data_IF_974743114823
#
_entry.id   IF_974743114823
#
_cell.length_a   1.000
_cell.length_b   1.000
_cell.length_c   1.000
_cell.angle_alpha   90.00
_cell.angle_beta   90.00
_cell.angle_gamma   90.00
#
_symmetry.space_group_name_H-M   'P 1'
#
loop_
_entity.id
_entity.type
_entity.pdbx_description
1 polymer ?
#
# COMPACT_ATOMS: atom_id res chain seq x y z
N UNK A 1 -7.70 14.55 2.24
CA UNK A 1 -8.52 13.18 1.70
C UNK A 1 -7.27 11.97 1.20
N UNK A 2 -7.20 11.17 2.46
CA UNK A 2 -6.25 10.06 2.57
C UNK A 2 -7.23 8.94 1.96
N UNK A 3 -6.26 8.45 0.99
CA UNK A 3 -6.73 6.92 0.68
C UNK A 3 -6.30 6.10 1.54
N UNK A 4 -7.14 4.90 2.19
CA UNK A 4 -6.94 4.38 3.33
C UNK A 4 -5.10 3.73 3.59
N UNK A 5 -4.76 3.31 2.69
CA UNK A 5 -3.67 2.44 2.36
C UNK A 5 -2.24 2.90 2.27
N UNK A 6 -2.15 4.43 2.08
CA UNK A 6 -1.10 4.79 1.48
C UNK A 6 -0.29 5.31 3.13
N UNK A 7 0.88 5.43 3.54
CA UNK A 7 1.41 6.09 4.83
C UNK A 7 2.52 6.96 3.88
N UNK A 8 2.80 8.38 4.72
CA UNK A 8 3.49 9.43 3.86
C UNK A 8 4.44 9.53 5.67
N UNK A 9 5.56 10.03 5.54
CA UNK A 9 6.37 10.59 6.60
C UNK A 9 7.54 11.26 5.93
N UNK A 10 8.07 12.18 6.50
CA UNK A 10 9.41 12.74 5.92
C UNK A 10 10.66 12.10 6.81
N UNK A 11 11.55 11.43 6.64
CA UNK A 11 13.20 11.46 6.88
C UNK A 11 14.28 12.13 6.57
N UNK A 12 14.87 13.14 7.52
CA UNK A 12 15.63 13.97 6.81
C UNK A 12 14.69 15.11 5.53
N UNK A 13 15.93 14.96 4.83
CA UNK A 13 15.19 15.59 3.24
C UNK A 13 14.38 14.66 2.58
N UNK A 14 13.67 13.22 2.81
CA UNK A 14 13.15 12.52 2.01
C UNK A 14 11.49 12.67 2.34
N UNK A 15 10.82 12.46 1.36
CA UNK A 15 9.23 12.33 0.99
C UNK A 15 8.54 11.30 0.93
N UNK A 16 8.79 10.00 2.53
CA UNK A 16 8.82 8.77 1.63
C UNK A 16 7.29 8.55 1.96
N UNK A 17 6.80 8.31 0.32
CA UNK A 17 5.45 7.67 0.25
C UNK A 17 5.07 5.82 0.18
N UNK A 18 4.85 5.49 0.95
CA UNK A 18 4.26 4.02 1.02
C UNK A 18 3.10 3.20 1.20
N UNK A 19 2.78 2.56 -0.03
CA UNK A 19 1.49 2.25 0.00
C UNK A 19 1.96 0.39 -0.45
N UNK A 20 0.40 0.08 0.35
CA UNK A 20 0.43 -1.47 -0.18
C UNK A 20 -0.74 -1.85 -1.29
N UNK A 21 -0.57 -2.79 -1.94
CA UNK A 21 -1.23 -3.11 -2.99
C UNK A 21 -1.60 -5.18 -3.01
N UNK A 22 -2.52 -5.12 -2.79
CA UNK A 22 -3.24 -6.71 -2.90
C UNK A 22 -3.30 -7.34 -4.77
N UNK A 23 -3.58 -5.86 -5.42
CA UNK A 23 -3.90 -6.36 -7.15
C UNK A 23 -2.60 -5.20 -7.53
N UNK A 24 -2.66 -5.72 -9.28
CA UNK A 24 -1.48 -4.94 -9.77
C UNK A 24 -2.37 -3.77 -10.52
N UNK A 25 -1.55 -2.95 -10.29
CA UNK A 25 -2.06 -1.45 -10.97
C UNK A 25 -1.28 -0.83 -11.55
N UNK A 26 -1.35 -0.66 -13.04
CA UNK A 26 -0.27 0.55 -13.70
C UNK A 26 -0.71 1.50 -13.43
N UNK A 27 -1.95 2.21 -13.03
CA UNK A 27 -1.98 3.70 -12.56
C UNK A 27 -1.28 3.88 -10.87
N UNK A 28 -0.49 3.56 -10.65
CA UNK A 28 0.09 3.64 -9.26
C UNK A 28 1.28 5.30 -9.52
N UNK A 29 1.69 5.51 -10.79
CA UNK A 29 2.64 6.44 -10.82
C UNK A 29 1.39 7.97 -11.24
N UNK A 30 0.22 7.91 -11.66
CA UNK A 30 -0.24 8.73 -11.34
C UNK A 30 -1.18 8.78 -10.24
N UNK A 31 -1.66 8.22 -9.25
CA UNK A 31 -2.01 8.14 -7.64
C UNK A 31 -0.37 8.86 -7.12
N UNK A 32 0.71 8.16 -6.88
CA UNK A 32 1.64 9.14 -6.69
C UNK A 32 2.15 10.42 -6.98
N UNK A 33 2.11 11.11 -7.90
CA UNK A 33 1.43 12.31 -8.19
C UNK A 33 0.56 12.88 -7.77
N UNK A 34 -0.75 12.82 -7.46
CA UNK A 34 -1.86 12.90 -6.62
C UNK A 34 -1.31 13.22 -5.02
N UNK A 35 -0.72 12.21 -4.79
CA UNK A 35 -0.23 12.41 -3.07
C UNK A 35 0.92 13.11 -2.92
N UNK A 36 2.05 12.64 -3.66
CA UNK A 36 2.88 13.53 -3.70
C UNK A 36 2.50 15.86 -4.08
N UNK A 37 1.64 15.69 -5.16
CA UNK A 37 1.29 17.09 -5.22
C UNK A 37 0.51 18.17 -3.99
N UNK A 38 -0.54 16.87 -3.03
CA UNK A 38 -1.15 17.24 -2.14
C UNK A 38 -0.10 17.42 -0.96
N UNK A 39 0.89 16.68 -0.45
CA UNK A 39 2.08 16.62 0.49
C UNK A 39 3.15 17.85 0.37
N UNK A 40 3.14 18.30 -0.85
CA UNK A 40 4.39 19.12 -0.93
C UNK A 40 3.32 20.44 -1.16
N UNK A 41 1.96 20.53 -1.19
CA UNK A 41 1.12 21.87 -1.23
C UNK A 41 1.10 21.87 0.71
N UNK A 42 0.62 21.36 1.06
CA UNK A 42 0.51 21.67 2.23
C UNK A 42 2.11 21.76 2.93
N UNK A 43 3.16 20.88 2.77
CA UNK A 43 4.07 21.22 3.31
C UNK A 43 4.56 22.65 3.25
N UNK A 44 4.37 23.45 2.46
CA UNK A 44 5.11 24.78 1.69
C UNK A 44 3.84 25.50 1.67
N UNK A 45 3.00 25.43 2.66
CA UNK A 45 1.51 26.33 2.62
C UNK A 45 2.31 27.66 3.64
N UNK A 46 3.07 27.50 4.50
CA UNK A 46 3.51 28.93 5.22
C UNK A 46 4.28 29.82 4.67
N UNK A 47 5.15 28.89 3.02
CA UNK A 47 5.92 29.77 2.54
C UNK A 47 6.17 29.94 1.29
N UNK A 48 4.58 29.48 0.77
CA UNK A 48 4.16 29.57 -0.68
C UNK A 48 4.39 30.71 -1.52
N UNK A 49 4.88 31.92 -0.79
CA UNK A 49 5.00 33.10 -1.44
C UNK A 49 6.35 32.95 -2.39
N UNK A 50 7.42 32.45 -1.78
CA UNK A 50 8.78 31.82 -2.43
C UNK A 50 8.80 31.10 -3.74
N UNK A 51 7.52 30.91 -4.18
CA UNK A 51 7.33 30.34 -5.41
C UNK A 51 7.81 31.34 -6.52
N UNK A 52 7.27 32.56 -5.97
CA UNK A 52 7.15 33.54 -7.34
C UNK A 52 8.31 34.56 -6.91
N UNK A 53 9.39 33.96 -6.13
CA UNK A 53 10.63 34.52 -6.05
C UNK A 53 11.69 33.99 -6.84
N UNK A 54 13.01 34.89 -7.25
CA UNK A 54 13.95 34.60 -7.73
C UNK A 54 14.92 33.95 -6.54
N UNK A 55 14.19 33.35 -5.66
CA UNK A 55 15.52 32.04 -4.48
C UNK A 55 14.76 31.17 -5.34
N UNK A 56 15.56 29.85 -5.32
CA UNK A 56 15.20 28.46 -4.93
C UNK A 56 14.62 28.48 -3.81
N UNK A 57 13.41 27.61 -3.91
CA UNK A 57 12.66 26.49 -3.30
C UNK A 57 12.79 25.26 -2.91
N UNK A 58 13.94 24.68 -2.28
CA UNK A 58 14.30 23.68 -2.17
C UNK A 58 13.20 22.55 -1.60
N UNK A 59 12.44 21.49 -1.87
CA UNK A 59 11.84 20.97 -1.45
C UNK A 59 12.04 19.45 -0.90
N UNK A 60 11.31 18.31 -0.21
CA UNK A 60 12.19 17.03 0.44
C UNK A 60 12.43 16.20 -1.46
N UNK A 61 12.61 15.32 -1.03
CA UNK A 61 13.68 14.55 -2.10
C UNK A 61 11.69 13.09 -2.49
N UNK A 62 11.23 13.46 -3.48
CA UNK A 62 10.58 12.45 -3.22
C UNK A 62 10.53 10.26 -3.55
N UNK A 63 10.10 9.96 -2.73
CA UNK A 63 10.07 8.67 -2.69
C UNK A 63 8.97 7.79 -2.80
N UNK A 64 8.34 7.00 -3.70
CA UNK A 64 7.29 6.39 -3.35
C UNK A 64 7.63 4.09 -4.01
N UNK A 65 7.31 3.99 -2.82
CA UNK A 65 7.42 2.28 -2.63
C UNK A 65 5.76 1.73 -2.51
N UNK A 66 5.90 0.98 -3.01
CA UNK A 66 4.20 0.22 -3.32
C UNK A 66 5.28 -1.02 -2.79
N UNK A 67 4.36 -1.63 -1.55
CA UNK A 67 4.65 -3.01 -1.60
C UNK A 67 3.10 -3.97 -1.79
N UNK A 68 3.55 -5.26 -2.96
CA UNK A 68 2.92 -6.01 -3.63
C UNK A 68 2.58 -7.29 -3.23
N UNK A 69 1.65 -7.45 -2.48
CA UNK A 69 1.56 -9.18 -2.20
C UNK A 69 0.18 -9.67 -3.16
N UNK A 70 0.11 -9.05 -4.02
CA UNK A 70 -1.24 -9.92 -4.62
C UNK A 70 -0.93 -11.39 -5.28
N UNK A 71 -2.08 -11.90 -5.85
CA UNK A 71 -1.32 -13.22 -6.40
C UNK A 71 -1.09 -13.79 -7.48
N UNK A 72 -1.58 -12.36 -8.93
CA UNK A 72 -0.47 -12.74 -9.73
C UNK A 72 0.96 -12.70 -9.50
N UNK A 73 1.56 -13.12 -10.43
CA UNK A 73 3.04 -13.39 -10.71
C UNK A 73 3.88 -12.22 -11.25
N UNK A 74 3.98 -11.40 -10.22
CA UNK A 74 4.98 -9.97 -11.30
C UNK A 74 6.46 -10.08 -10.25
N UNK A 75 7.62 -9.33 -10.66
CA UNK A 75 9.24 -9.45 -10.76
C UNK A 75 9.42 -9.04 -8.97
N UNK A 76 9.89 -9.57 -8.77
CA UNK A 76 10.52 -8.87 -7.30
C UNK A 76 10.64 -7.57 -7.08
N UNK A 77 11.26 -7.07 -8.14
CA UNK A 77 10.86 -5.56 -8.10
C UNK A 77 11.00 -5.14 -9.42
N UNK A 78 10.08 -3.83 -9.55
CA UNK A 78 9.40 -2.93 -11.11
C UNK A 78 9.60 -1.80 -10.68
N UNK A 79 9.91 -1.16 -12.09
CA UNK A 79 9.66 0.51 -11.58
C UNK A 79 8.53 0.76 -12.41
N UNK A 80 7.54 1.37 -12.25
CA UNK A 80 6.32 1.75 -13.22
C UNK A 80 6.32 3.54 -13.25
N UNK A 81 5.96 3.85 -14.64
CA UNK A 81 6.48 5.38 -14.59
C UNK A 81 5.16 5.62 -15.24
N UNK A 82 5.33 7.31 -15.35
CA UNK A 82 4.16 7.76 -15.87
C UNK A 82 3.98 7.99 -16.95
N UNK A 83 5.32 8.35 -17.22
CA UNK A 83 5.08 8.29 -19.13
C UNK A 83 4.80 7.37 -19.35
N UNK A 84 4.65 5.56 -19.03
CA UNK A 84 4.05 5.05 -19.76
C UNK A 84 2.32 4.63 -19.66
N UNK A 85 1.77 6.18 -19.06
CA UNK A 85 0.38 5.79 -19.38
C UNK A 85 -0.32 7.25 -20.02
N UNK A 86 0.76 8.17 -20.55
CA UNK A 86 0.85 9.08 -21.63
C UNK A 86 0.06 9.05 -22.87
N UNK A 87 -0.72 9.41 -23.44
CA UNK A 87 -1.19 9.02 -24.89
C UNK A 87 0.01 9.07 -25.99
N UNK A 88 0.16 8.48 -26.99
CA UNK A 88 1.29 8.67 -27.77
C UNK A 88 1.04 9.49 -28.77
N UNK A 89 2.10 10.36 -29.18
CA UNK A 89 1.63 11.40 -29.70
C UNK A 89 2.32 11.66 -31.39
N UNK A 90 2.95 10.38 -31.39
CA UNK A 90 4.16 9.59 -32.27
C UNK A 90 5.07 10.98 -33.05
N UNK A 91 5.70 11.80 -31.86
CA UNK A 91 6.56 12.46 -31.97
C UNK A 91 7.15 11.96 -30.38
N UNK A 92 8.85 11.89 -30.56
CA UNK A 92 9.79 11.44 -29.75
C UNK A 92 10.28 12.76 -28.63
N UNK A 93 9.79 12.62 -28.07
CA UNK A 93 9.62 14.43 -26.56
C UNK A 93 9.76 14.07 -25.30
N UNK A 94 10.37 14.39 -24.57
CA UNK A 94 10.24 13.74 -22.81
C UNK A 94 9.04 14.30 -22.75
N UNK A 95 8.10 13.60 -21.82
CA UNK A 95 7.31 14.33 -20.88
C UNK A 95 7.83 15.43 -20.05
N UNK A 96 6.82 16.01 -19.88
CA UNK A 96 7.93 17.14 -18.68
C UNK A 96 7.46 16.97 -17.61
N UNK A 97 6.56 16.03 -16.95
CA UNK A 97 6.42 15.14 -15.66
C UNK A 97 6.55 13.81 -15.72
N UNK A 98 7.13 13.44 -14.89
CA UNK A 98 7.39 12.08 -14.62
C UNK A 98 7.35 11.67 -12.98
N UNK A 99 6.50 10.87 -12.90
CA UNK A 99 6.01 10.16 -11.39
C UNK A 99 7.16 8.19 -11.88
N UNK A 100 7.55 8.09 -10.71
CA UNK A 100 8.01 6.84 -10.53
C UNK A 100 7.39 6.26 -9.49
N UNK A 101 7.01 4.98 -9.59
CA UNK A 101 6.45 4.08 -8.35
C UNK A 101 7.78 3.12 -8.55
N UNK A 102 8.04 2.67 -7.41
CA UNK A 102 8.89 1.50 -7.18
C UNK A 102 8.47 0.02 -6.79
N UNK A 103 7.48 -1.07 -7.45
CA UNK A 103 6.95 -1.66 -6.88
C UNK A 103 7.97 -3.05 -6.40
N UNK A 104 7.72 -3.23 -4.78
CA UNK A 104 8.47 -4.38 -3.96
C UNK A 104 7.05 -5.57 -4.04
N UNK A 105 8.02 -6.88 -4.57
CA UNK A 105 6.76 -7.79 -4.25
C UNK A 105 7.35 -8.65 -2.63
N UNK A 106 6.50 -8.42 -1.75
CA UNK A 106 6.26 -9.00 -0.46
C UNK A 106 5.77 -10.73 -0.46
N UNK A 107 5.36 -11.15 -1.37
CA UNK A 107 5.00 -12.26 -1.43
C UNK A 107 6.21 -12.87 -1.00
N UNK A 108 5.15 -13.87 -0.34
CA UNK A 108 6.41 -15.13 0.57
C UNK A 108 7.82 -15.57 -0.38
N UNK A 109 8.76 -15.94 -0.14
CA UNK A 109 9.85 -15.88 -1.13
C UNK A 109 10.48 -15.51 -1.91
N UNK A 110 9.97 -14.01 -2.18
CA UNK A 110 10.79 -13.17 -2.60
C UNK A 110 11.30 -11.96 -1.73
N UNK A 111 12.04 -11.30 -2.43
CA UNK A 111 12.70 -9.85 -1.83
C UNK A 111 13.38 -10.57 -0.22
N UNK A 112 14.16 -11.74 -0.66
CA UNK A 112 15.17 -12.11 0.25
C UNK A 112 15.85 -11.24 1.49
N UNK A 113 16.76 -10.31 0.90
CA UNK A 113 17.65 -9.06 1.97
C UNK A 113 16.38 -8.53 2.73
N UNK A 114 15.25 -7.72 1.84
CA UNK A 114 14.43 -7.37 2.56
C UNK A 114 13.57 -7.45 3.76
N UNK A 115 13.49 -8.94 3.84
CA UNK A 115 12.93 -10.00 4.61
C UNK A 115 13.29 -10.26 5.86
N UNK A 116 14.91 -10.45 5.44
CA UNK A 116 15.89 -10.41 6.41
C UNK A 116 16.18 -9.03 6.84
N UNK A 117 15.85 -8.13 6.72
CA UNK A 117 15.86 -6.86 7.42
C UNK A 117 15.12 -6.67 7.90
N UNK A 118 13.77 -6.48 7.60
CA UNK A 118 12.23 -6.53 8.39
C UNK A 118 11.57 -7.81 8.76
N UNK A 119 11.99 -8.41 10.13
CA UNK A 119 11.49 -9.48 10.68
C UNK A 119 9.51 -9.44 10.90
N UNK A 120 9.04 -8.19 10.99
CA UNK A 120 7.28 -7.61 10.78
C UNK A 120 6.94 -8.28 9.10
N UNK A 121 7.15 -7.53 7.95
CA UNK A 121 7.37 -7.58 6.66
C UNK A 121 7.14 -9.47 6.30
N UNK A 122 8.41 -9.97 6.70
CA UNK A 122 8.73 -11.52 6.81
C UNK A 122 7.67 -11.92 7.63
N UNK A 123 7.27 -11.85 8.38
CA UNK A 123 6.03 -12.32 9.22
C UNK A 123 4.34 -11.90 8.57
N UNK A 124 4.66 -11.37 8.08
CA UNK A 124 2.83 -10.57 7.44
C UNK A 124 3.32 -11.22 6.11
N UNK A 125 4.61 -11.20 5.19
CA UNK A 125 4.35 -12.38 4.26
C UNK A 125 3.62 -13.86 4.51
N UNK A 126 4.04 -14.29 5.61
CA UNK A 126 3.66 -15.78 5.91
C UNK A 126 2.37 -15.65 6.64
N UNK A 127 1.87 -15.10 7.45
CA UNK A 127 0.53 -14.72 7.54
C UNK A 127 -0.32 -14.90 5.95
N UNK A 128 -0.30 -13.80 5.40
CA UNK A 128 -0.70 -13.87 3.89
C UNK A 128 -1.25 -15.23 3.37
N UNK A 129 0.07 -15.73 3.17
CA UNK A 129 -0.18 -17.22 2.53
C UNK A 129 -0.70 -18.15 3.57
N UNK A 130 -0.89 -18.26 4.95
CA UNK A 130 -1.53 -18.78 5.71
C UNK A 130 -3.26 -18.96 5.34
N UNK A 131 -3.30 -17.34 5.60
CA UNK A 131 -4.47 -17.29 5.16
C UNK A 131 -5.37 -17.85 3.55
N UNK A 132 -4.52 -17.01 2.79
CA UNK A 132 -4.96 -17.78 1.50
C UNK A 132 -4.86 -19.29 1.45
N UNK A 133 -4.13 -19.84 1.90
CA UNK A 133 -4.35 -21.74 2.18
C UNK A 133 -5.42 -22.04 2.80
N UNK A 134 -5.97 -21.29 3.60
CA UNK A 134 -7.23 -20.99 4.67
C UNK A 134 -8.47 -21.12 3.81
N UNK A 135 -8.36 -20.03 2.75
CA UNK A 135 -9.27 -19.98 1.76
C UNK A 135 -9.61 -21.09 1.30
N UNK A 136 -8.87 -21.94 0.84
CA UNK A 136 -9.50 -23.04 0.00
C UNK A 136 -9.89 -24.41 1.06
N UNK A 137 -9.20 -23.81 2.07
CA UNK A 137 -9.54 -25.39 3.05
C UNK A 137 -10.85 -25.03 4.14
N UNK A 138 -10.94 -26.23 5.07
CA UNK A 138 -11.94 -26.07 5.87
C UNK A 138 -11.77 -25.57 7.34
N UNK A 139 -10.70 -25.45 7.98
CA UNK A 139 -10.07 -25.00 8.89
C UNK A 139 -10.76 -23.23 9.35
N UNK A 140 -11.43 -23.15 10.58
CA UNK A 140 -12.01 -22.11 10.29
C UNK A 140 -10.62 -20.82 10.91
N UNK A 141 -10.71 -19.50 9.98
CA UNK A 141 -10.02 -18.58 10.42
C UNK A 141 -9.40 -18.48 11.36
N UNK A 142 -9.85 -18.29 12.47
CA UNK A 142 -9.84 -18.47 14.15
C UNK A 142 -8.35 -19.54 14.12
N UNK A 143 -8.60 -20.72 13.64
CA UNK A 143 -7.28 -21.48 14.36
C UNK A 143 -6.03 -21.51 13.32
N UNK A 144 -6.29 -20.73 11.78
CA UNK A 144 -5.08 -20.17 11.75
C UNK A 144 -4.38 -18.55 12.16
N UNK A 145 -5.61 -18.14 12.76
CA UNK A 145 -4.79 -17.15 13.47
C UNK A 145 -3.95 -17.66 14.93
N UNK A 146 -4.78 -18.51 15.39
CA UNK A 146 -3.98 -19.32 16.58
C UNK A 146 -2.83 -19.79 16.17
N UNK A 147 -2.92 -20.12 15.06
CA UNK A 147 -1.59 -21.15 14.41
C UNK A 147 -0.62 -20.02 14.64
N UNK A 148 -0.75 -18.83 13.52
CA UNK A 148 0.06 -17.69 13.43
C UNK A 148 0.84 -17.32 14.84
N UNK A 149 0.08 -17.62 15.96
CA UNK A 149 0.27 -16.55 17.12
C UNK A 149 1.11 -17.47 17.92
N UNK A 150 0.85 -18.98 18.07
CA UNK A 150 1.91 -20.51 18.04
C UNK A 150 3.53 -20.03 17.64
N UNK A 151 3.27 -19.65 16.22
CA UNK A 151 4.39 -19.95 15.52
C UNK A 151 5.67 -18.84 15.89
N UNK A 152 4.91 -18.30 16.72
CA UNK A 152 5.51 -16.77 16.43
C UNK A 152 5.36 -15.61 15.50
N UNK A 153 4.20 -16.05 14.39
CA UNK A 153 3.98 -14.90 13.56
C UNK A 153 3.22 -13.86 14.04
N UNK A 154 3.84 -12.43 13.89
CA UNK A 154 3.01 -11.35 14.13
C UNK A 154 2.41 -11.48 15.24
N UNK A 155 3.11 -12.56 16.15
CA UNK A 155 1.90 -12.83 17.50
C UNK A 155 2.16 -11.65 18.34
N UNK A 156 2.50 -10.49 18.55
CA UNK A 156 2.63 -9.87 19.62
C UNK A 156 1.15 -8.86 18.66
N UNK A 157 1.18 -8.46 17.80
CA UNK A 157 0.02 -7.94 16.48
C UNK A 157 -1.70 -8.16 16.80
N UNK A 158 -1.50 -9.35 16.26
CA UNK A 158 -2.35 -10.42 16.40
C UNK A 158 -3.00 -10.96 17.46
N UNK A 159 -2.31 -10.87 18.97
CA UNK A 159 -2.62 -11.29 20.03
C UNK A 159 -3.63 -9.55 20.58
N UNK A 160 -3.20 -8.92 20.12
CA UNK A 160 -3.85 -7.64 20.53
C UNK A 160 -4.66 -8.05 19.89
N UNK A 161 -4.95 -7.67 18.71
CA UNK A 161 -5.98 -7.31 18.12
C UNK A 161 -6.91 -8.68 17.16
N UNK A 162 -6.81 -9.63 17.57
CA UNK A 162 -7.62 -11.09 17.22
C UNK A 162 -8.91 -10.84 16.42
N UNK A 163 -9.69 -10.55 17.47
CA UNK A 163 -10.99 -9.95 16.36
C UNK A 163 -11.00 -9.47 15.88
N UNK A 164 -10.25 -8.18 15.05
CA UNK A 164 -10.58 -7.17 14.58
C UNK A 164 -9.66 -7.80 13.39
N UNK A 165 -8.66 -8.68 13.26
CA UNK A 165 -7.89 -9.05 12.41
C UNK A 165 -8.59 -10.05 11.59
N UNK A 166 -9.49 -10.96 12.56
CA UNK A 166 -10.42 -12.18 11.76
C UNK A 166 -11.40 -11.51 11.76
N UNK A 167 -12.02 -10.60 11.90
CA UNK A 167 -13.48 -9.48 11.46
C UNK A 167 -12.85 -9.33 9.85
N UNK A 168 -11.82 -8.33 10.20
CA UNK A 168 -11.29 -8.26 8.42
C UNK A 168 -11.25 -9.36 7.48
N UNK A 169 -10.83 -10.42 8.15
CA UNK A 169 -10.58 -11.04 6.86
C UNK A 169 -11.78 -11.47 6.56
N UNK A 170 -12.67 -12.19 7.54
CA UNK A 170 -13.88 -12.69 7.17
C UNK A 170 -14.81 -11.55 6.07
N UNK A 171 -14.43 -10.59 6.23
CA UNK A 171 -15.33 -9.26 5.18
C UNK A 171 -14.84 -9.64 4.05
N UNK A 172 -13.52 -9.53 3.63
CA UNK A 172 -12.57 -9.12 2.84
C UNK A 172 -12.81 -10.75 1.78
N UNK A 173 -12.95 -11.78 2.32
CA UNK A 173 -13.36 -13.25 1.91
C UNK A 173 -14.73 -13.29 1.33
N UNK A 174 -15.84 -12.65 2.05
CA UNK A 174 -17.18 -12.50 1.88
C UNK A 174 -17.05 -11.29 0.75
N UNK A 175 -16.36 -9.93 0.44
CA UNK A 175 -16.34 -9.36 -0.70
C UNK A 175 -15.75 -10.21 -1.63
N UNK A 176 -15.10 -10.98 -1.67
CA UNK A 176 -14.05 -11.69 -2.51
C UNK A 176 -15.40 -12.34 -3.04
N UNK A 177 -16.16 -13.47 -2.59
CA UNK A 177 -17.58 -14.43 -2.80
C UNK A 177 -18.68 -13.59 -3.72
N UNK A 178 -18.59 -12.27 -2.80
CA UNK A 178 -19.93 -11.21 -3.19
C UNK A 178 -19.04 -9.99 -4.42
N UNK A 179 -19.17 -9.95 -5.64
CA UNK A 179 -18.53 -9.16 -6.61
C UNK A 179 -19.32 -7.66 -6.12
N UNK A 180 -19.55 -7.04 -5.27
CA UNK A 180 -20.34 -5.92 -5.03
C UNK A 180 -20.03 -4.74 -5.59
N UNK A 181 -20.90 -4.38 -6.42
CA UNK A 181 -20.59 -2.70 -7.01
C UNK A 181 -19.51 -1.94 -5.81
N UNK A 182 -18.64 -1.13 -5.84
CA UNK A 182 -17.43 -0.64 -5.16
C UNK A 182 -18.41 0.40 -4.11
N UNK A 183 -19.63 0.81 -4.55
CA UNK A 183 -20.10 1.77 -3.79
C UNK A 183 -21.34 0.85 -2.13
N UNK A 184 -21.46 -0.48 -2.52
CA UNK A 184 -22.05 -1.07 -1.28
C UNK A 184 -21.25 -1.52 0.07
N UNK A 185 -19.45 -1.74 -0.50
CA UNK A 185 -18.33 -1.81 0.38
C UNK A 185 -18.19 -0.61 1.18
N UNK A 186 -18.32 0.85 0.64
CA UNK A 186 -17.92 1.86 0.80
C UNK A 186 -18.35 2.13 2.03
N UNK A 187 -20.15 2.00 1.67
CA UNK A 187 -20.88 2.18 3.07
C UNK A 187 -21.01 1.31 4.29
N UNK A 188 -20.27 -0.15 4.07
CA UNK A 188 -20.23 -0.95 5.15
C UNK A 188 -18.57 -0.78 5.91
N UNK A 189 -17.42 -0.15 5.14
CA UNK A 189 -16.51 0.00 5.80
C UNK A 189 -16.15 1.48 6.40
N UNK A 190 -16.96 2.34 5.65
CA UNK A 190 -17.82 3.62 7.43
C UNK A 190 -18.50 3.28 8.35
N UNK A 191 -19.08 2.08 8.12
CA UNK A 191 -20.01 2.18 9.46
C UNK A 191 -18.80 0.92 10.20
N UNK A 192 -17.76 0.74 9.83
CA UNK A 192 -17.14 -0.45 11.22
C UNK A 192 -16.31 0.97 11.22
N UNK A 193 -15.66 1.82 10.79
CA UNK A 193 -14.65 2.65 11.07
C UNK A 193 -15.82 4.08 12.31
N UNK A 194 -16.75 4.35 12.17
CA UNK A 194 -17.39 4.79 12.95
C UNK A 194 -17.56 4.14 14.27
N UNK A 195 -17.40 3.08 14.14
CA UNK A 195 -17.72 2.27 15.65
C UNK A 195 -16.17 1.84 16.31
N UNK A 196 -15.01 2.25 15.15
CA UNK A 196 -13.46 2.59 16.39
C UNK A 196 -13.06 3.84 16.92
N UNK A 197 -13.89 4.82 17.14
CA UNK A 197 -13.80 6.07 17.18
C UNK A 197 -14.20 6.16 18.34
N UNK A 198 -14.80 5.14 19.19
CA UNK A 198 -15.49 5.45 20.64
C UNK A 198 -15.09 3.91 21.25
#
# INVERSE_FOLDING_TARGET
MGMKNDLSFIIGDVMNLYEHQSSYSPNLPLRGLFYFASLYRERIEDVKQKLYMNVPLHIPFPQYIVFYNGTKQEPERQELKLSDLFVKTGKEVPPALECKAVVLNINFGHNRELMEKCVTLREYSRFVVMIRQQMSGELPFEEVVDTCIRQGILSEILRKNRSEVIDMILTEYNEEEFSLSEGEAEQYVKKVLDNLDE
#
